data_IF_968395699047
#
_entry.id   IF_968395699047
#
_cell.length_a   1.000
_cell.length_b   1.000
_cell.length_c   1.000
_cell.angle_alpha   90.00
_cell.angle_beta   90.00
_cell.angle_gamma   90.00
#
_symmetry.space_group_name_H-M   'P 1'
#
loop_
_entity.id
_entity.type
_entity.pdbx_description
1 polymer ?
#
# COMPACT_ATOMS: atom_id res chain seq x y z
N UNK A 1 9.83 39.26 -39.73
CA UNK A 1 8.75 40.13 -38.18
C UNK A 1 8.00 40.32 -37.82
N UNK A 2 6.67 40.89 -38.83
CA UNK A 2 5.26 41.17 -39.05
C UNK A 2 4.46 39.82 -38.65
N UNK A 3 4.60 38.74 -39.35
CA UNK A 3 4.07 37.20 -38.70
C UNK A 3 4.23 37.22 -37.70
N UNK A 4 5.64 37.23 -36.80
CA UNK A 4 5.67 36.93 -35.58
C UNK A 4 5.44 37.92 -34.65
N UNK A 5 4.70 39.29 -34.55
CA UNK A 5 4.07 40.39 -34.00
C UNK A 5 2.82 39.90 -34.13
N UNK A 6 2.01 39.12 -35.25
CA UNK A 6 0.26 39.21 -35.36
C UNK A 6 0.05 37.67 -34.73
N UNK A 7 1.44 36.73 -34.32
CA UNK A 7 1.06 35.45 -33.79
C UNK A 7 1.48 36.23 -31.95
N UNK A 8 2.13 36.97 -31.64
CA UNK A 8 2.45 37.43 -30.29
C UNK A 8 0.67 38.16 -29.81
N UNK A 9 0.72 38.83 -30.26
CA UNK A 9 -0.64 39.89 -30.37
C UNK A 9 -1.77 38.76 -30.47
N UNK A 10 -1.73 37.71 -32.01
CA UNK A 10 -3.01 37.08 -31.04
C UNK A 10 -3.21 35.88 -30.11
N UNK A 11 -1.96 35.52 -29.65
CA UNK A 11 -1.69 34.50 -28.65
C UNK A 11 -1.64 35.69 -27.00
N UNK A 12 -1.30 36.64 -26.91
CA UNK A 12 -1.76 37.48 -25.62
C UNK A 12 -3.40 38.28 -25.95
N UNK A 13 -3.69 37.77 -27.18
CA UNK A 13 -5.60 38.30 -26.97
C UNK A 13 -6.08 36.93 -26.42
N UNK A 14 -6.05 35.73 -26.55
CA UNK A 14 -6.17 34.43 -26.17
C UNK A 14 -6.37 33.88 -24.98
N UNK A 15 -5.25 34.67 -24.42
CA UNK A 15 -4.69 34.71 -23.00
C UNK A 15 -5.61 35.65 -21.60
N UNK A 16 -5.53 36.93 -22.76
CA UNK A 16 -6.94 37.61 -22.02
C UNK A 16 -7.99 37.41 -21.93
N UNK A 17 -8.89 36.67 -23.39
CA UNK A 17 -9.85 36.41 -23.12
C UNK A 17 -10.04 34.73 -22.42
N UNK A 18 -9.32 34.33 -22.50
CA UNK A 18 -9.11 32.96 -20.76
C UNK A 18 -8.91 33.52 -19.83
N UNK A 19 -8.51 34.16 -19.37
CA UNK A 19 -8.11 34.85 -18.31
C UNK A 19 -9.60 35.48 -18.04
N UNK A 20 -10.30 36.24 -18.83
CA UNK A 20 -11.73 36.84 -18.46
C UNK A 20 -12.78 35.75 -18.20
N UNK A 21 -12.91 34.38 -19.28
CA UNK A 21 -13.66 33.49 -19.26
C UNK A 21 -13.39 32.77 -18.01
N UNK A 22 -12.41 32.89 -17.22
CA UNK A 22 -12.44 31.19 -16.09
C UNK A 22 -13.11 32.82 -15.20
N UNK A 23 -12.51 34.07 -15.24
CA UNK A 23 -13.46 34.89 -14.08
C UNK A 23 -15.16 34.86 -14.22
N UNK A 24 -15.76 34.25 -15.28
CA UNK A 24 -17.07 34.34 -15.18
C UNK A 24 -17.82 33.13 -14.34
N UNK A 25 -18.83 33.71 -13.58
CA UNK A 25 -18.98 32.58 -13.11
C UNK A 25 -19.81 31.33 -13.21
N UNK A 26 -20.45 31.47 -14.46
CA UNK A 26 -21.07 30.74 -15.44
C UNK A 26 -19.80 29.29 -15.56
N UNK A 27 -18.64 30.08 -16.09
CA UNK A 27 -17.43 29.60 -16.64
C UNK A 27 -16.93 28.43 -15.26
N UNK A 28 -16.78 29.25 -14.41
CA UNK A 28 -16.23 28.59 -13.33
C UNK A 28 -17.42 27.31 -12.51
N UNK A 29 -18.82 27.77 -12.84
CA UNK A 29 -19.88 26.68 -12.16
C UNK A 29 -19.66 25.28 -13.36
N UNK A 30 -19.80 25.54 -14.54
CA UNK A 30 -19.38 24.88 -15.19
C UNK A 30 -17.88 23.49 -15.43
N UNK A 31 -16.77 24.43 -15.01
CA UNK A 31 -15.63 23.75 -15.01
C UNK A 31 -15.47 22.96 -13.06
N UNK A 32 -16.61 23.13 -12.03
CA UNK A 32 -16.78 22.94 -10.91
C UNK A 32 -17.73 21.36 -11.41
N UNK A 33 -18.42 21.71 -12.42
CA UNK A 33 -19.48 20.42 -12.60
C UNK A 33 -19.27 19.48 -13.61
N UNK A 34 -17.85 20.03 -14.40
CA UNK A 34 -17.38 19.06 -15.13
C UNK A 34 -16.22 18.09 -14.42
N UNK A 35 -15.55 19.01 -13.27
CA UNK A 35 -14.21 18.45 -12.60
C UNK A 35 -14.91 17.15 -11.67
N UNK A 36 -16.28 17.39 -11.11
CA UNK A 36 -17.05 17.08 -9.93
C UNK A 36 -17.63 15.65 -10.99
N UNK A 37 -18.16 15.84 -11.89
CA UNK A 37 -18.91 14.49 -12.78
C UNK A 37 -17.76 13.52 -12.90
N UNK A 38 -16.52 14.27 -14.04
CA UNK A 38 -15.14 13.29 -13.77
C UNK A 38 -14.66 12.61 -12.16
N UNK A 39 -14.93 13.34 -11.51
CA UNK A 39 -14.46 12.40 -9.86
C UNK A 39 -15.43 11.38 -9.87
N UNK A 40 -16.68 11.71 -9.78
CA UNK A 40 -17.29 10.91 -9.35
C UNK A 40 -17.52 9.51 -10.07
N UNK A 41 -17.76 9.70 -11.48
CA UNK A 41 -17.77 8.74 -12.72
C UNK A 41 -16.65 7.68 -12.47
N UNK A 42 -15.40 8.63 -11.97
CA UNK A 42 -14.09 7.56 -12.27
C UNK A 42 -14.10 6.60 -10.72
N UNK A 43 -14.55 6.95 -9.60
CA UNK A 43 -14.33 6.05 -8.35
C UNK A 43 -14.51 4.47 -8.90
N UNK A 44 -13.77 3.89 -8.72
CA UNK A 44 -13.48 2.48 -8.61
C UNK A 44 -12.86 1.71 -10.27
N UNK A 45 -12.75 2.38 -10.68
CA UNK A 45 -12.29 2.31 -12.05
C UNK A 45 -10.85 2.20 -12.54
N UNK A 46 -9.78 2.74 -11.30
CA UNK A 46 -8.19 2.70 -11.79
C UNK A 46 -8.18 1.23 -11.19
N UNK A 47 -8.48 0.84 -9.97
CA UNK A 47 -8.09 -0.68 -9.73
C UNK A 47 -9.03 -1.74 -9.84
N UNK A 48 -10.21 -1.59 -10.97
CA UNK A 48 -11.10 -2.56 -11.90
C UNK A 48 -9.70 -2.88 -13.24
N UNK A 49 -9.88 -4.14 -13.43
CA UNK A 49 -9.34 -4.76 -14.56
C UNK A 49 -10.03 -5.53 -15.28
N UNK A 50 -10.46 -5.62 -16.33
CA UNK A 50 -11.39 -6.24 -16.83
C UNK A 50 -10.56 -7.71 -16.89
N UNK A 51 -11.74 -9.00 -16.44
CA UNK A 51 -11.17 -10.39 -16.48
C UNK A 51 -11.61 -10.60 -14.92
N UNK A 52 -11.31 -11.89 -15.08
CA UNK A 52 -11.07 -12.55 -13.69
C UNK A 52 -9.64 -12.72 -13.28
N UNK A 53 -9.32 -11.87 -12.30
CA UNK A 53 -7.85 -11.67 -12.01
C UNK A 53 -7.59 -11.46 -10.31
N UNK A 54 -5.99 -12.42 -10.46
CA UNK A 54 -5.75 -11.64 -9.17
C UNK A 54 -4.53 -10.66 -8.94
N UNK A 55 -5.09 -9.35 -8.03
CA UNK A 55 -4.50 -8.25 -8.40
C UNK A 55 -3.66 -8.08 -6.67
N UNK A 56 -2.22 -7.32 -7.15
CA UNK A 56 -1.82 -6.94 -6.19
C UNK A 56 -1.21 -5.36 -6.53
N UNK A 57 -1.50 -4.61 -5.77
CA UNK A 57 -1.42 -3.07 -5.84
C UNK A 57 -0.85 -2.31 -4.20
N UNK A 58 0.88 -1.86 -5.00
CA UNK A 58 1.44 -1.23 -3.71
C UNK A 58 0.75 0.39 -3.44
N UNK A 59 0.42 0.10 -2.26
CA UNK A 59 0.02 1.81 -2.29
C UNK A 59 0.21 2.44 -0.65
N UNK A 60 1.45 2.10 -0.34
CA UNK A 60 2.77 2.25 0.30
C UNK A 60 3.88 1.65 0.12
N UNK A 61 4.96 1.78 -0.40
CA UNK A 61 6.39 1.37 -0.93
C UNK A 61 7.13 1.76 -0.03
N UNK A 62 7.43 2.81 1.12
CA UNK A 62 8.50 2.80 1.90
C UNK A 62 8.12 2.19 3.10
N UNK A 63 9.71 2.24 3.99
CA UNK A 63 9.56 1.95 5.32
C UNK A 63 9.20 3.40 6.21
N UNK A 64 9.38 3.35 7.13
CA UNK A 64 9.29 4.34 8.10
C UNK A 64 10.49 5.50 8.09
N UNK A 65 11.33 4.96 7.61
CA UNK A 65 12.77 6.50 7.07
C UNK A 65 11.85 7.71 6.42
N UNK A 66 12.40 8.76 6.07
CA UNK A 66 11.95 9.76 5.34
C UNK A 66 11.95 9.40 3.98
N UNK A 67 11.01 9.53 3.26
CA UNK A 67 11.14 9.07 1.49
C UNK A 67 10.05 10.61 1.03
N UNK A 68 11.05 11.23 -0.19
CA UNK A 68 9.87 12.03 -0.78
C UNK A 68 9.25 11.45 -1.81
N UNK A 69 7.83 11.77 -1.36
CA UNK A 69 6.57 11.75 -2.65
C UNK A 69 5.79 10.23 -2.36
N UNK A 70 6.28 9.29 -1.02
CA UNK A 70 6.06 7.86 -1.23
C UNK A 70 5.14 7.79 0.64
N UNK A 71 4.29 6.90 0.13
CA UNK A 71 3.99 6.35 1.87
C UNK A 71 4.34 4.92 2.34
N UNK A 72 3.92 5.12 3.55
CA UNK A 72 4.55 4.15 4.23
C UNK A 72 3.42 2.64 3.76
N UNK A 73 3.87 1.34 4.25
CA UNK A 73 3.62 0.47 4.48
C UNK A 73 2.22 -0.12 3.64
N UNK A 74 2.08 -0.28 2.21
CA UNK A 74 0.59 -0.48 2.89
C UNK A 74 0.29 -1.42 0.94
N UNK A 75 -0.29 -2.73 0.86
CA UNK A 75 -0.34 -3.66 0.03
C UNK A 75 -2.15 -3.60 -0.39
N UNK A 76 -2.51 -3.33 -1.34
CA UNK A 76 -4.03 -3.76 -2.06
C UNK A 76 -4.23 -4.83 -2.71
N UNK A 77 -4.70 -6.30 -1.85
CA UNK A 77 -5.28 -6.99 -3.05
C UNK A 77 -6.51 -6.96 -3.58
N UNK A 78 -6.73 -7.62 -4.45
CA UNK A 78 -8.21 -7.56 -5.61
C UNK A 78 -8.56 -8.75 -5.93
N UNK A 79 -9.23 -9.54 -5.74
CA UNK A 79 -10.38 -10.00 -6.79
C UNK A 79 -11.49 -8.93 -7.91
N UNK A 80 -12.20 -9.83 -8.61
CA UNK A 80 -13.81 -9.13 -9.32
C UNK A 80 -14.52 -9.22 -8.02
N UNK A 81 -14.39 -10.35 -6.91
CA UNK A 81 -15.40 -9.65 -5.77
C UNK A 81 -14.65 -9.44 -4.13
N UNK A 82 -13.64 -9.02 -4.31
CA UNK A 82 -12.85 -9.02 -2.95
C UNK A 82 -11.66 -8.18 -2.93
N UNK A 83 -11.64 -7.13 -2.05
CA UNK A 83 -10.89 -6.15 -1.73
C UNK A 83 -10.19 -6.12 -0.40
N UNK A 84 -9.55 -6.47 -0.40
CA UNK A 84 -8.51 -6.56 0.99
C UNK A 84 -6.94 -5.27 1.25
N UNK A 85 -6.75 -4.58 2.45
CA UNK A 85 -5.66 -3.96 2.67
C UNK A 85 -4.73 -4.84 3.59
N UNK A 86 -3.38 -4.44 2.81
CA UNK A 86 -1.91 -5.04 4.13
C UNK A 86 -1.67 -4.24 4.55
N UNK A 87 -1.41 -3.95 6.02
CA UNK A 87 -0.95 -2.58 6.69
C UNK A 87 -1.73 -1.85 5.92
N UNK A 88 -1.85 -0.72 6.82
CA UNK A 88 -1.80 1.21 6.74
C UNK A 88 -1.08 1.97 7.18
N UNK A 89 -0.04 2.35 6.44
CA UNK A 89 0.75 3.13 6.50
C UNK A 89 0.68 4.24 6.25
N UNK A 90 1.27 5.83 6.79
CA UNK A 90 1.12 6.98 6.57
C UNK A 90 0.86 7.37 5.05
N UNK A 91 -0.11 8.00 4.92
CA UNK A 91 -0.06 8.47 3.42
C UNK A 91 -0.46 7.54 2.15
N UNK A 92 -0.92 6.27 3.11
CA UNK A 92 -1.44 4.96 1.77
C UNK A 92 -3.00 5.16 2.02
N UNK A 93 -3.70 5.56 2.50
CA UNK A 93 -5.07 6.24 2.46
C UNK A 93 -5.04 7.44 1.41
N UNK A 94 -4.30 8.49 1.55
CA UNK A 94 -3.94 9.19 0.20
C UNK A 94 -3.36 8.93 -0.77
N UNK A 95 -2.82 7.96 -0.83
CA UNK A 95 -3.03 7.61 -2.32
C UNK A 95 -4.06 6.76 -3.26
N UNK A 96 -4.73 6.08 -1.90
CA UNK A 96 -6.46 5.16 -2.62
C UNK A 96 -7.04 6.40 -3.07
N UNK A 97 -7.22 7.21 -2.41
CA UNK A 97 -8.05 8.11 -2.03
C UNK A 97 -7.52 9.15 -3.59
N UNK A 98 -6.72 9.44 -4.05
CA UNK A 98 -6.38 10.34 -5.36
C UNK A 98 -6.19 9.42 -6.32
N UNK A 99 -6.27 8.13 -6.57
CA UNK A 99 -6.63 6.74 -7.34
C UNK A 99 -7.85 6.90 -7.21
N UNK A 100 -8.91 7.53 -6.32
CA UNK A 100 -10.59 7.37 -7.04
C UNK A 100 -10.78 5.32 -6.24
N UNK A 101 -9.86 5.05 -5.73
CA UNK A 101 -10.24 3.52 -5.28
C UNK A 101 -11.78 3.87 -4.43
N UNK A 102 -12.52 2.98 -5.00
CA UNK A 102 -13.86 2.06 -3.88
C UNK A 102 -13.67 1.56 -2.38
N UNK A 103 -13.24 2.32 -1.46
CA UNK A 103 -13.36 1.58 -0.20
C UNK A 103 -14.67 1.10 0.21
N UNK A 104 -15.51 1.97 -0.18
CA UNK A 104 -16.88 0.90 0.02
C UNK A 104 -17.05 -0.67 0.20
N UNK A 105 -15.98 -1.05 -0.71
CA UNK A 105 -15.80 -2.15 -1.10
C UNK A 105 -15.07 -2.89 -0.34
N UNK A 106 -14.25 -2.58 0.60
CA UNK A 106 -13.29 -3.30 1.29
C UNK A 106 -13.73 -4.45 2.41
N UNK A 107 -13.15 -5.90 2.48
CA UNK A 107 -13.84 -6.55 3.08
C UNK A 107 -12.95 -6.81 4.35
N UNK A 108 -11.33 -6.31 4.48
CA UNK A 108 -10.98 -6.45 6.04
C UNK A 108 -9.83 -5.34 5.55
N UNK A 109 -9.17 -5.33 6.64
CA UNK A 109 -7.53 -5.11 6.77
C UNK A 109 -6.72 -5.87 7.49
N UNK A 110 -5.54 -6.15 7.09
CA UNK A 110 -4.54 -7.40 8.02
C UNK A 110 -3.30 -6.55 8.39
N UNK A 111 -3.21 -6.66 9.28
CA UNK A 111 -1.80 -6.25 9.88
C UNK A 111 -0.93 -7.36 9.77
N UNK A 112 0.25 -7.10 9.42
CA UNK A 112 1.55 -8.13 9.73
C UNK A 112 2.18 -7.98 11.04
N UNK A 113 2.23 -7.07 11.41
CA UNK A 113 2.77 -6.61 13.28
C UNK A 113 1.86 -4.68 13.51
N UNK A 114 2.96 -4.47 14.28
CA UNK A 114 1.85 -3.56 14.92
C UNK A 114 3.12 -2.24 14.99
N UNK A 115 4.07 -2.07 14.06
CA UNK A 115 4.72 -0.73 14.29
C UNK A 115 3.79 0.24 13.84
N UNK A 116 4.54 1.41 13.90
CA UNK A 116 3.33 2.46 13.40
C UNK A 116 3.67 2.78 12.32
N UNK A 117 4.73 2.69 11.20
CA UNK A 117 4.74 2.73 9.80
C UNK A 117 3.58 1.68 9.05
N UNK A 118 3.32 0.81 10.07
CA UNK A 118 1.88 0.01 9.54
C UNK A 118 0.45 0.06 9.95
N UNK A 119 0.73 1.06 11.09
CA UNK A 119 -0.77 1.00 11.62
C UNK A 119 -1.20 3.04 11.62
N UNK A 120 -0.36 3.73 11.06
CA UNK A 120 -0.52 4.82 11.15
C UNK A 120 -2.12 5.58 10.44
N UNK A 121 -2.21 5.20 9.80
CA UNK A 121 -3.43 5.39 8.91
C UNK A 121 -5.14 4.96 8.86
N UNK A 122 -4.68 3.98 9.85
CA UNK A 122 -5.98 3.22 10.34
C UNK A 122 -7.51 3.64 10.65
N UNK A 123 -7.30 5.28 11.13
CA UNK A 123 -8.55 5.53 11.73
C UNK A 123 -9.34 6.70 10.47
N UNK A 124 -7.76 6.65 9.33
CA UNK A 124 -8.49 7.40 8.19
C UNK A 124 -9.35 6.17 7.75
N UNK A 125 -8.43 5.50 7.22
CA UNK A 125 -9.19 4.48 6.69
C UNK A 125 -10.68 3.82 7.23
N UNK A 126 -11.28 3.53 8.58
CA UNK A 126 -11.97 3.59 8.87
C UNK A 126 -12.79 5.18 8.55
N UNK A 127 -12.51 6.21 9.03
CA UNK A 127 -13.52 7.30 8.82
C UNK A 127 -14.01 7.16 7.48
N UNK A 128 -13.24 7.12 5.85
CA UNK A 128 -13.13 7.14 4.99
C UNK A 128 -14.19 6.18 4.39
N UNK A 129 -14.17 4.79 4.94
CA UNK A 129 -14.49 3.74 4.02
C UNK A 129 -16.37 3.82 5.02
N UNK A 130 -17.02 4.26 6.59
CA UNK A 130 -17.57 4.32 6.88
C UNK A 130 -18.16 5.66 6.55
N UNK A 131 -18.00 6.60 6.69
CA UNK A 131 -18.52 8.20 6.41
C UNK A 131 -18.74 7.69 4.64
N UNK A 132 -17.76 8.31 3.91
CA UNK A 132 -18.07 8.52 2.63
C UNK A 132 -18.46 7.52 1.35
N UNK A 133 -18.57 6.33 1.88
CA UNK A 133 -18.73 4.59 0.93
C UNK A 133 -19.41 3.87 1.27
N UNK A 134 -20.58 4.77 1.92
CA UNK A 134 -21.67 3.70 2.57
C UNK A 134 -21.36 2.58 2.81
N UNK A 135 -20.36 2.09 4.16
CA UNK A 135 -20.29 0.62 4.49
C UNK A 135 -21.37 0.42 5.63
N UNK A 136 -22.06 -1.08 5.48
CA UNK A 136 -22.59 -1.87 5.91
C UNK A 136 -22.38 -2.56 7.11
N UNK A 137 -21.34 -2.55 7.54
CA UNK A 137 -20.87 -3.24 8.74
C UNK A 137 -19.55 -2.92 9.24
N UNK A 138 -19.06 -3.11 10.43
CA UNK A 138 -17.94 -2.52 11.40
C UNK A 138 -17.07 -2.65 10.43
N UNK A 139 -15.39 -2.43 10.76
CA UNK A 139 -14.57 -2.56 9.41
C UNK A 139 -13.85 -3.94 10.46
N UNK A 140 -13.47 -5.16 9.13
CA UNK A 140 -12.99 -6.22 9.75
C UNK A 140 -11.76 -6.26 9.95
N UNK A 141 -10.75 -6.09 10.69
CA UNK A 141 -9.37 -6.06 11.22
C UNK A 141 -9.02 -6.80 11.65
N UNK A 142 -7.67 -7.70 10.77
CA UNK A 142 -7.22 -8.90 11.33
C UNK A 142 -5.58 -8.72 11.80
N UNK A 143 -5.09 -9.57 12.50
CA UNK A 143 -3.84 -8.66 13.30
C UNK A 143 -3.33 -9.72 14.59
N UNK A 144 -2.00 -9.77 14.96
CA UNK A 144 -1.23 -9.79 15.94
C UNK A 144 -2.24 -9.52 17.41
N UNK A 145 -1.81 -10.32 18.50
CA UNK A 145 -1.83 -9.56 19.84
C UNK A 145 -1.63 -8.00 19.84
N UNK A 146 -3.22 -7.66 20.47
CA UNK A 146 -2.83 -6.47 20.33
C UNK A 146 -3.57 -5.24 20.17
N UNK A 147 -3.75 -5.90 18.75
CA UNK A 147 -4.49 -5.13 17.67
C UNK A 147 -5.88 -5.22 18.08
N UNK A 148 -6.53 -5.54 19.07
CA UNK A 148 -7.56 -5.05 19.51
C UNK A 148 -7.33 -4.11 20.76
N UNK A 149 -6.12 -3.68 21.24
CA UNK A 149 -6.33 -2.64 22.06
C UNK A 149 -5.98 -1.68 20.99
N UNK A 150 -5.04 -1.48 19.45
CA UNK A 150 -5.04 -0.49 18.80
C UNK A 150 -6.29 0.40 18.34
N UNK A 151 -7.62 -0.78 17.87
CA UNK A 151 -8.44 -0.95 17.18
C UNK A 151 -9.33 0.06 18.13
N UNK A 152 -9.75 -0.29 19.51
CA UNK A 152 -10.44 -0.01 21.15
C UNK A 152 -9.50 1.41 21.34
N UNK A 153 -8.41 1.56 21.30
CA UNK A 153 -7.78 2.88 21.36
C UNK A 153 -7.99 4.58 20.91
N UNK A 154 -7.81 3.53 18.80
CA UNK A 154 -8.70 4.57 18.08
C UNK A 154 -10.10 4.92 18.23
N UNK A 155 -10.64 3.79 18.69
CA UNK A 155 -12.32 4.36 19.02
C UNK A 155 -12.49 5.17 20.17
N UNK A 156 -11.45 5.09 21.21
CA UNK A 156 -11.83 5.74 21.93
C UNK A 156 -11.46 7.46 21.96
N UNK A 157 -9.77 7.38 20.87
CA UNK A 157 -9.35 8.81 21.02
C UNK A 157 -10.61 9.63 19.83
N UNK A 158 -11.17 8.78 18.82
CA UNK A 158 -12.20 9.24 17.94
C UNK A 158 -13.47 9.25 18.20
N UNK A 159 -14.19 9.22 19.37
CA UNK A 159 -15.33 8.97 19.74
C UNK A 159 -16.12 10.13 19.41
N UNK A 160 -15.30 11.46 19.89
CA UNK A 160 -16.28 13.14 19.70
C UNK A 160 -16.18 13.04 17.89
N UNK A 161 -15.34 13.11 17.67
CA UNK A 161 -15.50 13.12 15.95
C UNK A 161 -16.33 11.79 15.46
N UNK A 162 -16.35 10.87 15.84
CA UNK A 162 -17.49 9.95 15.18
C UNK A 162 -19.12 10.67 15.58
N UNK A 163 -19.66 11.01 17.18
CA UNK A 163 -20.30 11.39 17.80
C UNK A 163 -21.03 12.83 16.60
N UNK A 164 -19.76 13.56 16.53
CA UNK A 164 -20.09 14.68 15.81
C UNK A 164 -20.79 14.29 14.33
N UNK A 165 -20.16 13.21 13.57
CA UNK A 165 -20.43 13.32 12.12
C UNK A 165 -21.86 12.78 12.05
N UNK A 166 -22.17 11.49 12.91
CA UNK A 166 -23.09 11.34 13.08
C UNK A 166 -24.39 12.28 13.38
N UNK A 167 -23.66 13.33 14.31
CA UNK A 167 -25.13 14.26 14.48
C UNK A 167 -24.79 15.92 12.92
N UNK A 168 -23.83 15.61 12.80
CA UNK A 168 -23.73 16.23 11.51
C UNK A 168 -24.46 15.62 9.72
N UNK A 169 -24.90 14.78 9.77
CA UNK A 169 -24.99 13.95 8.74
C UNK A 169 -26.26 12.32 8.47
N UNK A 170 -26.66 12.74 9.84
CA UNK A 170 -27.26 11.77 10.12
C UNK A 170 -26.87 9.86 9.99
N UNK A 171 -28.04 9.11 11.16
CA UNK A 171 -28.10 8.27 10.79
C UNK A 171 -28.27 6.97 9.54
N UNK A 172 -28.28 7.82 8.71
CA UNK A 172 -27.86 7.53 7.05
C UNK A 172 -26.78 7.37 6.36
N UNK A 173 -26.24 8.13 6.86
CA UNK A 173 -24.99 8.89 6.23
C UNK A 173 -23.41 8.03 7.13
N UNK A 174 -23.61 8.20 8.48
CA UNK A 174 -22.46 7.80 9.33
C UNK A 174 -24.08 7.00 10.63
N UNK A 175 -23.82 5.59 10.17
CA UNK A 175 -24.70 5.11 10.92
C UNK A 175 -23.87 4.61 12.13
N UNK A 176 -24.52 5.25 13.52
CA UNK A 176 -23.48 5.47 15.14
C UNK A 176 -22.91 3.63 15.63
N UNK A 177 -24.06 2.65 14.93
CA UNK A 177 -24.02 1.43 15.45
C UNK A 177 -22.71 0.80 14.71
N UNK A 178 -22.66 0.81 13.36
CA UNK A 178 -20.95 0.33 12.67
C UNK A 178 -20.12 0.96 12.52
N UNK A 179 -20.01 2.12 13.34
CA UNK A 179 -18.81 3.04 13.95
C UNK A 179 -17.52 1.95 14.39
N UNK A 180 -16.52 1.84 14.03
CA UNK A 180 -15.44 1.26 14.20
C UNK A 180 -15.89 -0.06 13.88
N UNK A 181 -14.30 -0.89 14.80
CA UNK A 181 -14.07 -2.00 13.74
C UNK A 181 -14.19 -3.14 14.48
N UNK A 182 -14.22 -4.42 13.83
CA UNK A 182 -14.51 -5.88 14.12
C UNK A 182 -13.21 -6.50 14.20
N UNK A 183 -12.89 -6.93 15.02
CA UNK A 183 -11.22 -7.17 15.43
C UNK A 183 -11.06 -8.71 15.59
N UNK A 184 -10.23 -9.07 14.76
CA UNK A 184 -9.72 -10.57 15.12
C UNK A 184 -8.36 -10.78 15.38
N UNK A 185 -8.24 -11.62 16.47
CA UNK A 185 -6.40 -11.92 16.34
C UNK A 185 -6.19 -13.09 15.80
N UNK A 186 -4.95 -12.78 14.75
CA UNK A 186 -4.71 -14.25 13.98
C UNK A 186 -4.32 -15.58 15.35
N UNK A 187 -4.94 -16.66 14.68
CA UNK A 187 -4.15 -17.45 15.33
C UNK A 187 -3.45 -18.58 14.07
N UNK A 188 -2.35 -18.66 14.31
CA UNK A 188 -1.50 -19.90 14.05
C UNK A 188 -1.82 -21.03 13.88
N UNK A 189 -2.52 -21.24 15.06
CA UNK A 189 -3.05 -22.72 15.09
C UNK A 189 -4.34 -22.90 14.11
N UNK A 190 -5.11 -22.17 13.60
CA UNK A 190 -5.55 -21.89 12.39
C UNK A 190 -5.67 -21.01 11.32
N UNK A 191 -4.51 -21.05 10.74
CA UNK A 191 -3.64 -20.36 9.83
C UNK A 191 -4.31 -19.43 8.31
N UNK A 192 -5.71 -20.27 8.18
CA UNK A 192 -6.60 -19.77 7.49
C UNK A 192 -7.05 -19.06 7.64
N UNK A 193 -7.33 -17.72 7.38
CA UNK A 193 -7.96 -16.48 7.79
C UNK A 193 -9.14 -16.36 7.19
N UNK A 194 -9.49 -16.51 5.93
CA UNK A 194 -10.68 -16.28 5.20
C UNK A 194 -10.16 -17.35 4.37
N UNK A 195 -11.67 -18.13 3.42
CA UNK A 195 -11.75 -19.32 2.46
C UNK A 195 -13.35 -19.31 2.29
N UNK A 196 -13.44 -18.84 1.06
CA UNK A 196 -14.68 -18.60 0.33
C UNK A 196 -14.89 -20.01 -1.18
N UNK A 197 -13.94 -20.81 -1.16
CA UNK A 197 -13.83 -21.71 -2.14
C UNK A 197 -13.08 -21.18 -3.37
N UNK A 198 -13.16 -19.85 -3.74
CA UNK A 198 -12.29 -19.33 -4.70
C UNK A 198 -10.98 -18.37 -4.42
N UNK A 199 -11.24 -17.87 -3.40
CA UNK A 199 -9.86 -17.15 -2.76
C UNK A 199 -9.85 -17.47 -1.42
N UNK A 200 -8.70 -18.36 -0.91
CA UNK A 200 -8.11 -18.30 0.51
C UNK A 200 -6.56 -17.67 0.66
N UNK A 201 -7.06 -16.98 2.31
CA UNK A 201 -5.94 -16.61 2.59
C UNK A 201 -5.70 -16.95 3.73
N UNK A 202 -3.91 -17.32 4.47
CA UNK A 202 -3.49 -18.00 4.80
C UNK A 202 -2.13 -16.85 5.72
N UNK A 203 -2.35 -16.81 7.07
CA UNK A 203 -1.37 -16.50 7.63
C UNK A 203 -0.16 -16.87 8.05
N UNK A 204 1.32 -16.73 7.91
CA UNK A 204 1.97 -17.52 8.43
C UNK A 204 3.17 -16.62 9.50
N UNK A 205 4.21 -16.95 9.92
CA UNK A 205 4.81 -16.37 10.99
C UNK A 205 5.90 -15.88 9.94
N UNK A 206 6.77 -14.53 10.20
CA UNK A 206 8.12 -14.54 9.75
C UNK A 206 8.72 -13.82 10.52
N UNK A 207 10.48 -14.07 10.41
CA UNK A 207 11.28 -13.47 11.39
C UNK A 207 11.82 -12.03 11.69
N UNK A 208 11.02 -11.45 12.69
CA UNK A 208 11.11 -9.70 12.98
C UNK A 208 11.60 -9.89 14.23
N UNK A 209 12.43 -10.30 15.03
CA UNK A 209 13.12 -9.65 16.67
C UNK A 209 12.93 -8.55 16.53
N UNK A 210 12.52 -7.93 17.77
CA UNK A 210 11.91 -8.49 18.72
C UNK A 210 10.38 -8.63 18.69
N UNK A 211 9.41 -8.52 17.46
CA UNK A 211 8.31 -8.48 17.47
C UNK A 211 7.67 -10.13 17.33
N UNK A 212 7.17 -10.71 17.64
CA UNK A 212 6.60 -11.78 17.53
C UNK A 212 5.63 -12.61 18.38
N UNK A 213 4.36 -12.20 17.60
CA UNK A 213 4.73 -12.68 16.11
C UNK A 213 4.52 -11.73 15.46
N UNK A 214 5.27 -11.73 14.18
CA UNK A 214 5.08 -11.07 13.30
C UNK A 214 5.14 -11.74 11.92
N UNK A 215 4.07 -11.48 11.17
CA UNK A 215 2.85 -12.55 10.04
C UNK A 215 3.11 -11.68 8.59
N UNK A 216 3.51 -12.89 7.97
CA UNK A 216 3.13 -12.81 5.95
C UNK A 216 1.62 -13.31 5.75
N UNK A 217 1.60 -13.56 4.62
CA UNK A 217 0.23 -13.46 3.95
C UNK A 217 0.25 -14.38 2.75
N UNK A 218 -0.16 -15.02 2.33
CA UNK A 218 -0.51 -15.82 1.04
C UNK A 218 -2.01 -15.71 0.89
N UNK A 219 -2.16 -15.53 -0.16
CA UNK A 219 -3.32 -15.26 -1.65
C UNK A 219 -3.56 -15.95 -1.94
N UNK A 220 -4.18 -16.85 -2.31
CA UNK A 220 -4.54 -18.12 -3.96
C UNK A 220 -5.94 -18.01 -3.68
N UNK A 221 -6.36 -17.36 -4.84
CA UNK A 221 -7.12 -17.17 -6.06
C UNK A 221 -7.22 -18.33 -7.63
N UNK A 222 -7.72 -19.24 -7.24
CA UNK A 222 -8.33 -19.98 -8.67
C UNK A 222 -7.34 -20.09 -9.32
N UNK A 223 -6.22 -20.96 -8.95
CA UNK A 223 -4.35 -21.02 -9.11
C UNK A 223 -3.68 -20.26 -9.17
N UNK A 224 -3.99 -18.86 -8.93
CA UNK A 224 -3.20 -17.95 -9.07
C UNK A 224 -2.70 -17.84 -7.72
N UNK A 225 -1.05 -16.68 -7.39
CA UNK A 225 -1.28 -17.00 -5.60
C UNK A 225 0.31 -15.50 -6.07
N UNK A 226 -0.50 -15.03 -5.03
CA UNK A 226 0.67 -13.66 -3.97
C UNK A 226 0.52 -13.57 -2.44
N UNK A 227 2.00 -13.64 -2.66
CA UNK A 227 2.53 -13.58 -0.96
C UNK A 227 3.15 -12.80 -0.53
N UNK A 228 2.91 -12.00 0.61
CA UNK A 228 3.03 -10.84 1.18
C UNK A 228 4.06 -11.16 2.45
N UNK A 229 5.21 -10.47 2.38
CA UNK A 229 6.24 -11.22 3.28
C UNK A 229 5.96 -10.20 4.93
N UNK A 230 5.29 -9.24 5.24
CA UNK A 230 5.80 -8.37 6.12
C UNK A 230 7.11 -7.61 6.10
N UNK A 231 7.62 -7.80 7.63
CA UNK A 231 8.69 -6.91 7.87
C UNK A 231 9.21 -8.19 8.40
N UNK A 232 10.91 -9.01 8.13
CA UNK A 232 11.11 -10.31 8.03
C UNK A 232 12.64 -10.01 7.61
N UNK A 233 13.65 -10.52 8.24
CA UNK A 233 14.62 -10.69 8.06
C UNK A 233 14.49 -12.16 7.16
N UNK A 234 15.66 -12.62 6.63
CA UNK A 234 15.64 -13.63 5.83
C UNK A 234 15.46 -14.96 6.74
N UNK A 235 13.87 -15.11 5.91
CA UNK A 235 12.61 -16.39 6.44
C UNK A 235 12.81 -17.54 6.00
N UNK A 236 13.10 -18.93 6.42
CA UNK A 236 12.52 -19.82 6.07
C UNK A 236 11.49 -20.62 5.79
N UNK A 237 10.86 -20.06 6.13
CA UNK A 237 9.72 -20.37 6.36
C UNK A 237 8.61 -19.23 5.43
N UNK A 238 8.98 -17.91 4.96
CA UNK A 238 8.43 -17.10 4.05
C UNK A 238 8.78 -18.30 2.67
N UNK A 239 9.95 -18.61 3.16
CA UNK A 239 10.29 -19.19 1.64
C UNK A 239 9.49 -20.46 1.55
N UNK A 240 9.14 -21.31 2.35
CA UNK A 240 8.47 -22.30 2.87
C UNK A 240 7.03 -21.86 2.03
N UNK A 241 6.71 -21.09 2.46
CA UNK A 241 5.17 -20.65 2.33
C UNK A 241 5.15 -19.60 0.58
N UNK A 242 5.89 -19.29 -0.11
CA UNK A 242 6.42 -18.94 -1.19
C UNK A 242 6.36 -19.78 -2.36
N UNK A 243 6.98 -20.92 -2.11
CA UNK A 243 6.88 -21.94 -2.91
C UNK A 243 5.93 -21.64 -4.35
N UNK A 244 6.53 -21.71 -5.25
CA UNK A 244 5.85 -21.78 -6.49
C UNK A 244 4.90 -20.65 -6.77
N UNK A 245 4.60 -19.54 -5.99
CA UNK A 245 3.83 -18.44 -5.81
C UNK A 245 4.86 -17.14 -7.45
N UNK A 246 3.48 -16.76 -8.05
CA UNK A 246 3.55 -15.84 -9.04
C UNK A 246 3.74 -14.85 -8.45
N UNK A 247 3.66 -13.99 -7.38
CA UNK A 247 3.99 -13.05 -7.28
C UNK A 247 4.66 -12.88 -5.63
N UNK A 248 5.72 -12.49 -5.00
CA UNK A 248 6.31 -11.84 -3.87
C UNK A 248 6.32 -10.62 -3.82
N UNK A 249 5.78 -10.36 -2.89
CA UNK A 249 5.69 -8.76 -1.98
C UNK A 249 6.71 -9.03 -1.05
N UNK A 250 8.09 -8.24 -0.89
CA UNK A 250 9.33 -8.96 -0.04
C UNK A 250 9.89 -7.56 0.28
N UNK A 251 9.69 -6.98 2.08
CA UNK A 251 10.60 -6.17 1.82
C UNK A 251 11.97 -5.81 2.04
N UNK A 252 12.44 -4.38 1.80
CA UNK A 252 14.10 -4.59 1.23
C UNK A 252 14.58 -3.04 2.16
N UNK A 253 15.72 -3.54 3.00
CA UNK A 253 16.31 -3.07 3.49
C UNK A 253 17.83 -2.54 2.49
N UNK A 254 18.47 -1.66 2.11
CA UNK A 254 19.62 -1.08 1.68
C UNK A 254 20.83 -1.95 2.68
N UNK A 255 21.95 -2.60 2.91
CA UNK A 255 22.63 -2.55 3.79
C UNK A 255 23.57 -1.62 3.62
N UNK A 256 24.21 -1.43 2.10
CA UNK A 256 25.22 -0.65 1.13
C UNK A 256 24.53 0.96 1.88
N UNK A 257 23.60 1.23 2.00
CA UNK A 257 23.35 2.80 1.97
C UNK A 257 23.00 3.18 3.68
N UNK A 258 22.11 2.42 4.29
CA UNK A 258 22.30 2.17 5.98
C UNK A 258 23.32 2.01 6.33
N UNK A 259 24.05 1.11 5.90
CA UNK A 259 25.70 0.97 6.79
C UNK A 259 26.46 2.92 6.84
N UNK A 260 26.37 2.95 4.99
CA UNK A 260 26.87 4.29 5.23
C UNK A 260 26.07 5.58 5.88
N UNK A 261 25.16 5.51 5.83
CA UNK A 261 24.27 6.51 6.87
C UNK A 261 24.70 6.08 8.44
N UNK A 262 24.52 5.07 8.49
CA UNK A 262 25.29 4.77 10.44
C UNK A 262 26.93 5.60 10.40
N UNK A 263 27.55 5.05 9.42
CA UNK A 263 28.98 5.59 9.17
C UNK A 263 29.04 6.71 9.79
N UNK A 264 28.27 7.53 9.14
CA UNK A 264 28.71 9.39 8.70
C UNK A 264 27.55 9.75 10.21
N UNK A 265 26.37 9.04 10.46
CA UNK A 265 25.87 9.67 11.63
C UNK A 265 26.70 9.28 12.97
N UNK A 266 27.29 8.23 13.23
CA UNK A 266 28.20 8.12 14.60
C UNK A 266 28.67 9.36 15.47
N UNK A 267 29.69 9.77 14.80
CA UNK A 267 30.00 11.09 15.19
C UNK A 267 28.90 12.31 15.63
N UNK A 268 27.83 11.78 14.71
CA UNK A 268 27.32 13.35 14.67
C UNK A 268 26.06 13.64 15.37
N UNK A 269 25.48 11.90 15.41
CA UNK A 269 23.71 11.88 16.12
C UNK A 269 24.19 9.65 16.28
N UNK A 270 24.77 9.37 17.40
CA UNK A 270 25.41 8.73 17.87
C UNK A 270 23.84 7.51 18.05
N UNK A 271 23.09 8.12 18.69
CA UNK A 271 21.53 7.33 19.02
C UNK A 271 20.95 6.79 18.03
N UNK A 272 20.95 8.25 16.62
CA UNK A 272 20.29 7.24 14.97
C UNK A 272 21.81 6.67 14.12
N UNK A 273 22.74 6.33 14.45
CA UNK A 273 23.48 5.22 14.51
C UNK A 273 23.52 4.18 14.83
N UNK A 274 22.79 4.15 16.25
CA UNK A 274 22.04 3.04 16.95
C UNK A 274 21.04 2.28 16.14
N UNK A 275 20.42 3.10 16.07
CA UNK A 275 18.90 2.79 14.99
C UNK A 275 19.18 2.40 13.56
N UNK A 276 19.90 2.97 13.14
CA UNK A 276 20.78 2.47 11.99
C UNK A 276 21.96 0.92 11.69
N UNK A 277 21.93 0.95 12.53
CA UNK A 277 23.07 -0.55 13.27
C UNK A 277 21.81 -1.54 13.45
N UNK A 278 20.67 -1.30 14.31
CA UNK A 278 19.66 -2.24 14.96
C UNK A 278 18.63 -2.93 13.69
N UNK A 279 18.19 -1.89 12.73
CA UNK A 279 17.15 -1.76 11.39
C UNK A 279 17.79 -3.12 10.47
N UNK A 280 19.81 -3.23 10.60
CA UNK A 280 19.93 -4.02 9.53
C UNK A 280 19.51 -5.80 10.24
N UNK A 281 19.30 -6.17 11.33
CA UNK A 281 19.62 -7.14 12.42
C UNK A 281 18.11 -8.03 11.91
N UNK A 282 16.89 -7.33 10.98
CA UNK A 282 15.96 -7.51 11.56
C UNK A 282 14.84 -7.30 9.94
N UNK A 283 15.77 -6.81 8.80
CA UNK A 283 15.26 -6.51 7.55
C UNK A 283 15.99 -7.49 6.71
N UNK A 284 15.53 -7.78 6.03
CA UNK A 284 16.36 -8.49 4.92
C UNK A 284 16.98 -7.43 3.66
N UNK A 285 18.14 -7.55 2.77
CA UNK A 285 18.64 -6.64 2.38
C UNK A 285 18.23 -7.10 0.81
N UNK A 286 17.70 -6.57 -0.28
CA UNK A 286 18.12 -6.76 -1.58
C UNK A 286 17.88 -8.03 -2.12
N UNK A 287 19.33 -8.25 -2.15
CA UNK A 287 19.87 -9.59 -2.28
C UNK A 287 19.52 -10.72 -1.47
N UNK A 288 19.26 -11.08 -0.16
CA UNK A 288 18.63 -11.62 0.24
C UNK A 288 17.34 -12.28 0.28
N UNK A 289 16.40 -11.40 -0.53
CA UNK A 289 15.33 -11.06 -0.59
C UNK A 289 15.33 -11.97 -2.50
N UNK A 290 15.92 -11.34 -3.26
CA UNK A 290 16.12 -12.43 -4.48
C UNK A 290 16.79 -14.02 -4.24
N UNK A 291 17.21 -14.05 -2.95
CA UNK A 291 17.88 -15.38 -3.01
C UNK A 291 16.50 -16.07 -2.05
N UNK A 292 15.58 -15.67 -1.58
CA UNK A 292 14.64 -16.29 -0.71
C UNK A 292 13.54 -16.49 -2.06
N UNK A 293 13.41 -15.30 -2.97
CA UNK A 293 12.78 -15.53 -4.05
C UNK A 293 13.22 -17.06 -5.35
N UNK A 294 14.11 -17.27 -5.06
CA UNK A 294 15.19 -17.87 -6.48
C UNK A 294 14.97 -19.49 -5.52
N UNK A 295 15.13 -19.50 -4.22
CA UNK A 295 14.46 -20.91 -3.42
C UNK A 295 12.77 -21.44 -3.16
N UNK A 296 12.27 -20.04 -3.58
CA UNK A 296 10.71 -19.85 -3.29
C UNK A 296 9.99 -20.99 -4.89
N UNK A 297 11.29 -20.40 -5.25
CA UNK A 297 10.72 -20.99 -7.12
C UNK A 297 9.74 -19.51 -7.86
N UNK A 298 10.01 -18.35 -7.16
CA UNK A 298 8.77 -16.93 -7.26
C UNK A 298 8.98 -17.08 -8.92
N UNK A 299 7.73 -16.69 -9.83
CA UNK A 299 7.87 -15.92 -10.90
C UNK A 299 8.15 -14.37 -10.81
N UNK A 300 8.20 -13.81 -10.21
CA UNK A 300 8.10 -11.78 -10.06
C UNK A 300 8.21 -11.63 -8.33
N UNK A 301 9.49 -11.33 -8.21
CA UNK A 301 9.44 -10.19 -6.98
C UNK A 301 9.55 -9.04 -6.93
N UNK A 302 8.77 -8.55 -6.20
CA UNK A 302 8.33 -6.85 -5.72
C UNK A 302 9.08 -6.73 -4.59
N UNK A 303 10.06 -5.99 -4.62
CA UNK A 303 10.55 -5.46 -3.48
C UNK A 303 9.54 -4.04 -3.47
N UNK A 304 9.01 -4.21 -1.52
CA UNK A 304 8.26 -2.44 -1.06
C UNK A 304 9.06 -2.36 0.11
N UNK A 305 8.30 -1.80 1.08
CA UNK A 305 8.63 -1.02 2.48
C UNK A 305 10.43 -0.92 2.43
N UNK A 306 11.01 -0.55 1.27
CA UNK A 306 12.69 0.66 0.99
C UNK A 306 12.53 0.76 2.07
N UNK A 307 13.93 0.75 2.50
CA UNK A 307 14.73 1.42 3.49
C UNK A 307 15.77 1.62 3.29
N UNK A 308 16.54 2.76 3.06
CA UNK A 308 15.43 3.83 2.84
C UNK A 308 15.00 3.79 1.33
N UNK A 309 14.07 4.74 1.18
CA UNK A 309 13.04 4.53 -0.13
C UNK A 309 14.00 5.28 -1.12
N UNK A 310 14.31 4.54 -2.50
CA UNK A 310 15.47 5.65 -2.93
C UNK A 310 14.59 6.75 -3.78
N UNK A 311 15.19 7.77 -3.99
CA UNK A 311 14.88 9.40 -4.06
C UNK A 311 15.01 9.45 -5.72
N UNK A 312 16.06 8.67 -6.32
CA UNK A 312 16.07 8.80 -7.97
C UNK A 312 16.83 8.09 -8.41
N UNK A 313 17.34 8.19 -9.71
CA UNK A 313 17.85 6.86 -10.60
C UNK A 313 18.76 6.09 -9.87
N UNK A 314 19.95 7.06 -9.00
CA UNK A 314 21.08 6.73 -8.75
C UNK A 314 20.71 5.88 -7.61
N UNK A 315 20.00 6.62 -6.88
CA UNK A 315 19.65 5.79 -5.48
C UNK A 315 18.76 4.28 -5.53
N UNK A 316 18.21 4.41 -6.54
CA UNK A 316 17.73 2.87 -7.10
C UNK A 316 18.59 2.12 -7.87
N UNK A 317 19.89 2.66 -8.23
CA UNK A 317 20.78 1.61 -8.83
C UNK A 317 21.39 1.19 -7.46
N UNK A 318 21.94 1.85 -7.07
CA UNK A 318 22.66 1.43 -5.27
C UNK A 318 21.71 0.68 -4.49
N UNK A 319 20.80 1.01 -4.82
CA UNK A 319 19.74 -0.01 -3.47
C UNK A 319 19.35 -1.27 -3.67
N UNK A 320 19.41 -1.47 -4.71
CA UNK A 320 19.80 -2.79 -5.76
C UNK A 320 20.64 -3.70 -5.87
N UNK A 321 21.81 -2.93 -5.77
CA UNK A 321 23.13 -3.58 -6.09
C UNK A 321 23.39 -4.79 -5.94
N UNK A 322 23.72 -5.84 -6.71
CA UNK A 322 24.17 -7.33 -6.19
C UNK A 322 22.68 -8.18 -6.86
N UNK A 323 21.61 -7.34 -7.00
CA UNK A 323 20.47 -8.50 -7.07
C UNK A 323 20.68 -9.11 -8.30
N UNK A 324 21.02 -8.27 -9.83
CA UNK A 324 21.15 -9.03 -10.60
C UNK A 324 22.23 -10.12 -10.67
N UNK A 325 23.03 -10.07 -9.74
CA UNK A 325 24.15 -11.45 -9.89
C UNK A 325 23.70 -12.54 -9.54
N UNK A 326 22.48 -12.54 -8.42
CA UNK A 326 21.61 -13.46 -8.04
C UNK A 326 20.39 -13.73 -8.33
N UNK A 327 19.93 -12.92 -9.08
CA UNK A 327 18.68 -12.82 -10.05
C UNK A 327 17.99 -11.83 -10.85
N UNK A 328 18.92 -12.49 -12.27
CA UNK A 328 18.77 -11.22 -13.63
C UNK A 328 17.58 -10.54 -13.88
N UNK A 329 16.70 -11.55 -13.66
CA UNK A 329 15.46 -10.94 -14.48
C UNK A 329 14.15 -11.13 -13.04
N UNK A 330 12.89 -11.07 -13.70
CA UNK A 330 11.83 -11.23 -12.84
C UNK A 330 11.55 -10.53 -11.70
N UNK A 331 12.21 -9.22 -11.18
CA UNK A 331 11.90 -8.19 -10.25
C UNK A 331 11.77 -7.38 -10.16
N UNK A 332 10.94 -6.12 -9.41
CA UNK A 332 10.72 -4.74 -9.66
C UNK A 332 10.88 -4.18 -8.21
N UNK A 333 11.47 -3.01 -8.40
CA UNK A 333 11.82 -2.26 -7.15
C UNK A 333 10.52 -1.11 -7.22
N UNK A 334 9.37 -1.24 -6.43
CA UNK A 334 8.24 -0.58 -6.30
C UNK A 334 8.67 0.99 -6.29
N UNK A 335 7.39 1.64 -6.79
CA UNK A 335 6.86 2.77 -6.53
C UNK A 335 5.59 2.62 -6.10
N UNK A 336 4.84 3.66 -5.48
CA UNK A 336 3.76 4.26 -4.74
C UNK A 336 2.65 3.59 -6.15
N UNK A 337 1.80 2.90 -6.05
CA UNK A 337 0.69 2.49 -7.28
C UNK A 337 1.44 1.63 -8.21
N UNK A 338 2.24 0.64 -8.07
CA UNK A 338 3.01 -0.45 -8.78
C UNK A 338 2.08 -1.50 -8.81
N UNK A 339 1.39 -2.09 -9.91
CA UNK A 339 0.49 -3.25 -10.02
C UNK A 339 1.06 -4.00 -10.33
N UNK A 340 0.61 -5.73 -9.82
CA UNK A 340 0.73 -6.67 -10.61
C UNK A 340 -0.68 -7.69 -10.40
N UNK A 341 -0.91 -8.07 -12.13
CA UNK A 341 -1.85 -8.68 -12.52
C UNK A 341 -1.76 -10.01 -13.06
N UNK A 342 -2.39 -11.30 -12.37
CA UNK A 342 -2.45 -12.44 -12.53
C UNK A 342 -3.50 -12.63 -12.86
N UNK A 343 -3.84 -13.13 -14.54
CA UNK A 343 -5.02 -13.33 -14.81
C UNK A 343 -5.04 -14.67 -14.63
N UNK A 344 -6.62 -15.18 -14.25
CA UNK A 344 -7.06 -16.85 -14.35
C UNK A 344 -6.71 -17.15 -15.57
N UNK A 345 -6.59 -18.79 -15.06
CA UNK A 345 -6.33 -19.68 -16.57
C UNK A 345 -5.16 -19.39 -16.95
N UNK A 346 -4.14 -18.35 -16.42
CA UNK A 346 -2.76 -17.77 -16.90
C UNK A 346 -1.90 -17.75 -16.73
N UNK A 347 -0.57 -18.38 -17.03
CA UNK A 347 0.57 -18.39 -16.49
C UNK A 347 1.63 -16.98 -15.95
N UNK A 348 0.71 -15.92 -17.09
CA UNK A 348 1.20 -14.59 -16.94
C UNK A 348 1.34 -13.52 -15.83
N UNK A 349 2.65 -13.14 -15.64
CA UNK A 349 2.40 -11.86 -14.38
C UNK A 349 2.38 -10.88 -15.41
N UNK A 350 1.71 -10.08 -15.30
CA UNK A 350 1.73 -8.08 -15.36
C UNK A 350 1.87 -7.48 -14.57
N UNK A 351 3.46 -6.78 -15.12
CA UNK A 351 3.54 -6.00 -14.00
C UNK A 351 2.95 -4.16 -14.48
N UNK A 352 2.43 -2.97 -14.13
CA UNK A 352 2.37 -1.56 -14.43
C UNK A 352 2.00 -1.56 -13.30
N UNK A 353 1.19 0.05 -13.56
CA UNK A 353 0.70 1.10 -12.54
C UNK A 353 -0.91 1.48 -12.40
N UNK A 354 -1.37 1.46 -11.47
CA UNK A 354 -2.59 2.17 -11.41
C UNK A 354 -1.85 3.59 -11.49
N UNK A 355 -2.81 4.38 -12.09
CA UNK A 355 -2.73 5.87 -12.90
C UNK A 355 -3.71 6.73 -12.25
#
# INVERSE_FOLDING_TARGET
>A
MKIIYYLLVGALLLAIIAFLAIRNVTVQNFLIDFDANRMWNNIGKAETIEGDNLIGIVCGSRGPLPGAGRAEPCIMIKTPEHMFIIDTGDGSRTNLLNWQVDMGNLDAIFFTHLHSDHIADLADFHLYSWVTQNRQGKLPVYGPRGTDKLTNGIMEAYELDSAFRTLHHGEEVAPSDIAGFETTIIDLDRPVIFDDGNLRITAFKVKHPPVNPAYGFSFDYKGRSIVISGDTDYSKNLIEHSKNADVLFHDALSYDMIGRAEEVARPLRPTLATVFADIQEYHASPVEAAQAANEANVKELIFYHLIPAPSNMIAKMIFVRGVNEVRSDNWTLSDDGTMAILPVGSEKVKITSIK
#
